data_IF_115826766391
#
_entry.id   IF_115826766391
#
_cell.length_a   1.000
_cell.length_b   1.000
_cell.length_c   1.000
_cell.angle_alpha   90.00
_cell.angle_beta   90.00
_cell.angle_gamma   90.00
#
_symmetry.space_group_name_H-M   'P 1'
#
loop_
_entity.id
_entity.type
_entity.pdbx_description
1 polymer ?
#
# COMPACT_ATOMS: atom_id res chain seq x y z
N UNK A 1 17.16 6.27 -7.70
CA UNK A 1 16.05 6.94 -8.96
C UNK A 1 14.54 7.43 -8.07
N UNK A 2 14.15 8.88 -8.93
CA UNK A 2 13.32 8.96 -7.98
C UNK A 2 11.86 7.95 -7.61
N UNK A 3 10.95 7.92 -7.21
CA UNK A 3 9.95 6.98 -6.54
C UNK A 3 8.94 7.55 -7.40
N UNK A 4 8.12 6.74 -8.41
CA UNK A 4 6.80 7.45 -8.87
C UNK A 4 5.88 7.00 -8.43
N UNK A 5 4.90 8.17 -7.95
CA UNK A 5 3.68 7.83 -7.31
C UNK A 5 2.38 8.22 -8.26
N UNK A 6 1.68 7.80 -8.58
CA UNK A 6 0.35 7.56 -9.28
C UNK A 6 -0.76 8.21 -8.23
N UNK A 7 -1.48 9.45 -8.85
CA UNK A 7 -2.24 10.05 -8.38
C UNK A 7 -3.68 10.35 -8.98
N UNK A 8 -4.77 9.43 -8.55
CA UNK A 8 -5.98 9.38 -8.90
C UNK A 8 -7.26 10.19 -8.33
N UNK A 9 -7.59 10.73 -8.60
CA UNK A 9 -8.58 12.34 -8.46
C UNK A 9 -9.36 12.94 -9.84
N UNK A 10 -10.84 12.70 -9.28
CA UNK A 10 -11.36 13.46 -10.72
C UNK A 10 -11.45 14.53 -10.52
N UNK A 11 -11.15 15.04 -9.45
CA UNK A 11 -11.13 16.91 -8.77
C UNK A 11 -9.54 17.21 -9.01
N UNK A 12 -9.33 18.02 -10.16
CA UNK A 12 -8.20 18.58 -10.88
C UNK A 12 -7.55 18.98 -9.55
N UNK A 13 -8.47 19.56 -8.79
CA UNK A 13 -7.03 20.88 -8.26
C UNK A 13 -6.90 20.19 -7.00
N UNK A 14 -7.65 19.11 -6.37
CA UNK A 14 -6.53 18.58 -5.24
C UNK A 14 -5.85 17.47 -5.99
N UNK A 15 -6.00 16.67 -7.06
CA UNK A 15 -4.88 15.96 -7.72
C UNK A 15 -3.53 16.95 -8.12
N UNK A 16 -3.50 18.31 -8.46
CA UNK A 16 -2.83 19.39 -8.58
C UNK A 16 -2.02 19.61 -7.65
N UNK A 17 -2.81 20.18 -6.14
CA UNK A 17 -2.10 20.22 -4.86
C UNK A 17 -1.78 19.02 -4.69
N UNK A 18 -1.68 17.75 -4.83
CA UNK A 18 -0.96 16.69 -3.73
C UNK A 18 -0.01 16.46 -4.93
N UNK A 19 0.25 16.96 -6.41
CA UNK A 19 1.48 16.84 -7.17
C UNK A 19 2.24 18.12 -6.48
N UNK A 20 1.77 19.06 -6.73
CA UNK A 20 3.14 20.17 -6.21
C UNK A 20 3.92 19.97 -4.76
N UNK A 21 3.10 19.16 -3.86
CA UNK A 21 3.71 18.85 -2.19
C UNK A 21 4.59 17.87 -2.23
N UNK A 22 4.13 16.90 -3.43
CA UNK A 22 5.13 15.56 -3.81
C UNK A 22 6.10 15.87 -4.49
N UNK A 23 6.16 16.53 -5.63
CA UNK A 23 7.11 17.15 -6.95
C UNK A 23 8.48 17.69 -5.65
N UNK A 24 7.86 18.59 -5.02
CA UNK A 24 8.77 19.73 -3.99
C UNK A 24 9.77 18.64 -2.56
N UNK A 25 9.14 17.52 -2.86
CA UNK A 25 10.16 16.17 -1.98
C UNK A 25 10.68 15.29 -2.91
N UNK A 26 10.85 15.62 -3.83
CA UNK A 26 11.54 14.62 -4.91
C UNK A 26 10.98 13.67 -5.60
N UNK A 27 9.68 13.86 -5.38
CA UNK A 27 8.90 12.13 -6.24
C UNK A 27 8.61 12.78 -7.78
N UNK A 28 9.05 11.26 -8.59
CA UNK A 28 7.81 12.07 -9.48
C UNK A 28 6.33 11.47 -9.68
N UNK A 29 5.50 12.62 -10.00
CA UNK A 29 3.94 11.81 -10.04
C UNK A 29 3.03 11.86 -11.93
N UNK A 30 2.54 10.91 -11.53
CA UNK A 30 1.46 10.38 -12.74
C UNK A 30 0.35 11.02 -12.38
N UNK A 31 -0.64 11.63 -13.18
CA UNK A 31 -2.10 11.67 -12.71
C UNK A 31 -3.01 11.30 -13.33
N UNK A 32 -4.27 11.13 -13.10
CA UNK A 32 -5.55 10.26 -13.94
C UNK A 32 -6.69 10.53 -13.27
N UNK A 33 -7.63 10.71 -14.08
CA UNK A 33 -8.76 11.54 -13.58
C UNK A 33 -9.83 10.56 -13.39
N UNK A 34 -9.38 9.05 -14.02
CA UNK A 34 -10.47 7.78 -13.82
C UNK A 34 -9.77 6.86 -14.10
N UNK A 35 -10.58 5.75 -13.50
CA UNK A 35 -9.97 4.22 -12.86
C UNK A 35 -9.42 3.73 -13.82
N UNK A 36 -9.80 3.60 -15.48
CA UNK A 36 -9.31 2.94 -16.74
C UNK A 36 -8.03 3.35 -16.97
N UNK A 37 -7.80 5.14 -16.66
CA UNK A 37 -6.36 5.61 -17.19
C UNK A 37 -5.63 5.20 -15.74
N UNK A 38 -5.53 4.82 -14.93
CA UNK A 38 -4.93 4.76 -14.02
C UNK A 38 -4.73 3.24 -13.74
N UNK A 39 -5.44 2.06 -14.04
CA UNK A 39 -4.70 0.83 -14.64
C UNK A 39 -4.04 0.58 -15.58
N UNK A 40 -3.76 1.39 -16.52
CA UNK A 40 -3.08 1.65 -17.78
C UNK A 40 -1.61 1.96 -17.33
N UNK A 41 -1.98 3.12 -16.38
CA UNK A 41 -0.61 3.57 -16.11
C UNK A 41 0.26 2.54 -14.67
N UNK A 42 -0.89 2.29 -14.12
CA UNK A 42 0.32 0.89 -12.77
C UNK A 42 0.51 0.01 -13.85
N UNK A 43 -0.11 -0.85 -14.79
CA UNK A 43 0.19 -2.13 -15.69
C UNK A 43 1.69 -0.94 -16.70
N UNK A 44 1.79 -0.39 -17.14
CA UNK A 44 2.95 0.28 -18.27
C UNK A 44 4.02 1.19 -17.39
N UNK A 45 4.14 1.74 -15.97
CA UNK A 45 5.10 2.64 -15.34
C UNK A 45 5.25 2.05 -14.11
N UNK A 46 6.62 2.22 -13.58
CA UNK A 46 6.76 1.80 -12.32
C UNK A 46 6.61 2.59 -11.43
N UNK A 47 5.38 1.92 -10.41
CA UNK A 47 4.37 2.68 -9.70
C UNK A 47 5.05 2.69 -8.39
N UNK A 48 5.52 3.24 -7.65
CA UNK A 48 5.96 3.08 -6.73
C UNK A 48 4.69 2.97 -5.53
N UNK A 49 3.95 3.78 -5.16
CA UNK A 49 3.18 3.90 -4.76
C UNK A 49 1.67 4.77 -5.15
N UNK A 50 0.54 4.55 -5.16
CA UNK A 50 -0.82 4.93 -5.23
C UNK A 50 -1.46 6.14 -4.86
N UNK A 51 -2.04 7.17 -4.54
CA UNK A 51 -2.92 7.46 -3.90
C UNK A 51 -4.57 7.36 -4.97
N UNK A 52 -5.26 6.92 -4.33
CA UNK A 52 -6.67 6.47 -4.59
C UNK A 52 -7.54 7.45 -4.28
N UNK A 53 -8.81 8.05 -5.21
CA UNK A 53 -10.37 8.73 -4.46
C UNK A 53 -10.99 7.15 -4.54
N UNK A 54 -11.90 7.31 -3.44
CA UNK A 54 -13.05 6.70 -3.79
C UNK A 54 -14.25 6.94 -4.72
N UNK A 55 -14.50 8.33 -4.95
CA UNK A 55 -15.44 8.19 -5.49
C UNK A 55 -14.53 8.71 -7.29
N UNK A 56 -14.71 8.28 -7.88
CA UNK A 56 -14.44 8.17 -9.69
C UNK A 56 -15.46 8.23 -10.63
N UNK A 57 -15.52 8.62 -11.46
CA UNK A 57 -16.66 8.94 -12.37
C UNK A 57 -16.98 7.87 -13.25
N UNK A 58 -16.06 6.50 -13.28
CA UNK A 58 -16.12 5.55 -14.30
C UNK A 58 -16.48 4.03 -13.36
N UNK A 59 -15.21 3.93 -12.25
CA UNK A 59 -15.15 2.93 -11.20
C UNK A 59 -15.30 3.58 -10.10
N UNK A 60 -15.26 2.82 -8.86
CA UNK A 60 -15.41 3.07 -7.46
C UNK A 60 -13.82 3.02 -7.30
N UNK A 61 -13.23 3.60 -6.41
CA UNK A 61 -11.95 3.53 -5.94
C UNK A 61 -11.37 2.33 -5.13
N UNK A 62 -12.55 1.72 -4.61
CA UNK A 62 -12.68 0.12 -3.75
C UNK A 62 -12.17 -1.36 -4.79
N UNK A 63 -12.69 -1.08 -5.80
CA UNK A 63 -12.96 -1.87 -7.50
C UNK A 63 -11.52 -1.27 -8.03
N UNK A 64 -11.28 -0.27 -7.97
CA UNK A 64 -9.69 0.15 -8.55
C UNK A 64 -8.81 -0.60 -7.67
N UNK A 65 -8.60 -0.44 -6.81
CA UNK A 65 -7.49 -0.48 -5.64
C UNK A 65 -7.63 -2.69 -5.67
N UNK A 66 -8.93 -3.22 -5.84
CA UNK A 66 -8.75 -4.19 -6.19
C UNK A 66 -8.60 -4.97 -7.12
N UNK A 67 -8.42 -4.34 -8.03
CA UNK A 67 -8.33 -4.43 -9.38
C UNK A 67 -6.45 -4.58 -9.89
N UNK A 68 -6.26 -3.55 -9.31
CA UNK A 68 -4.80 -2.96 -9.22
C UNK A 68 -3.91 -4.40 -7.95
N UNK A 69 -4.60 -4.62 -6.82
CA UNK A 69 -4.00 -5.55 -6.37
C UNK A 69 -4.14 -7.16 -6.76
N UNK A 70 -4.58 -7.61 -7.80
CA UNK A 70 -4.68 -8.43 -8.65
C UNK A 70 -3.49 -8.57 -9.34
N UNK A 71 -2.37 -7.62 -9.75
CA UNK A 71 -1.41 -7.50 -10.30
C UNK A 71 -0.24 -6.95 -9.52
N UNK A 72 -0.73 -6.10 -8.43
CA UNK A 72 0.63 -4.96 -8.45
C UNK A 72 0.41 -5.42 -6.65
N UNK A 73 1.28 -5.03 -5.77
CA UNK A 73 1.78 -5.05 -4.56
C UNK A 73 2.42 -3.76 -4.25
N UNK A 74 2.27 -2.72 -4.82
CA UNK A 74 3.22 -1.54 -4.22
C UNK A 74 1.99 -0.79 -3.13
N UNK A 75 2.37 0.13 -2.73
CA UNK A 75 1.50 0.37 -1.09
C UNK A 75 -0.05 1.29 -2.08
N UNK A 76 -0.99 1.36 -1.84
CA UNK A 76 -2.01 1.66 -1.78
C UNK A 76 -2.73 2.50 -0.83
N UNK A 77 -3.00 4.11 -1.04
CA UNK A 77 -3.33 4.75 -0.33
C UNK A 77 -4.64 5.70 -0.28
N UNK A 78 -6.07 5.28 0.19
CA UNK A 78 -7.19 5.64 -0.13
C UNK A 78 -7.55 7.13 0.22
N UNK A 79 -7.85 8.15 -0.62
CA UNK A 79 -8.37 8.93 -0.27
C UNK A 79 -10.00 9.10 -0.22
N UNK A 80 -10.55 9.22 1.31
CA UNK A 80 -12.05 8.78 1.12
C UNK A 80 -12.65 10.35 1.91
N UNK A 81 -14.15 10.82 1.46
CA UNK A 81 -14.70 11.33 1.78
C UNK A 81 -14.79 11.21 3.19
N UNK A 82 -15.31 11.88 4.30
CA UNK A 82 -15.62 11.32 6.23
C UNK A 82 -17.06 11.02 6.31
N UNK A 83 -17.11 9.65 5.40
CA UNK A 83 -18.73 8.86 5.59
C UNK A 83 -18.21 7.52 6.12
N UNK A 84 -18.53 7.17 7.46
CA UNK A 84 -19.20 5.98 8.12
C UNK A 84 -17.69 5.49 8.39
N UNK A 85 -17.60 4.70 9.58
CA UNK A 85 -16.60 3.84 10.03
C UNK A 85 -16.69 1.99 9.06
N UNK A 86 -17.89 1.98 8.40
CA UNK A 86 -18.34 1.40 7.51
C UNK A 86 -17.35 1.15 6.17
N UNK A 87 -16.63 2.59 5.98
CA UNK A 87 -15.95 2.41 4.65
C UNK A 87 -14.83 2.16 4.87
N UNK A 88 -13.88 2.13 6.15
CA UNK A 88 -12.30 2.03 6.80
C UNK A 88 -12.37 0.77 7.02
N UNK A 89 -13.50 -0.03 7.14
CA UNK A 89 -13.37 -1.58 7.62
C UNK A 89 -13.51 -2.49 6.17
N UNK A 90 -14.31 -1.65 5.58
CA UNK A 90 -14.55 -2.52 3.91
C UNK A 90 -13.33 -2.29 3.16
N UNK A 91 -12.52 -0.95 3.05
CA UNK A 91 -11.23 -1.13 2.49
C UNK A 91 -10.01 -1.47 3.34
N UNK A 92 -9.89 -1.78 4.31
CA UNK A 92 -9.12 -2.63 4.37
C UNK A 92 -9.54 -3.92 4.48
N UNK A 93 -10.31 -4.33 4.05
CA UNK A 93 -10.68 -6.02 4.03
C UNK A 93 -10.15 -6.32 2.11
N UNK A 94 -10.37 -4.62 1.56
CA UNK A 94 -9.83 -4.75 0.15
C UNK A 94 -8.94 -4.67 -0.61
N UNK A 95 -7.35 -4.51 0.86
CA UNK A 95 -6.23 -4.36 0.29
C UNK A 95 -5.06 -3.09 0.35
N UNK A 96 -5.77 -2.17 0.53
CA UNK A 96 -5.41 -0.89 1.16
C UNK A 96 -4.66 -0.79 1.58
N UNK A 97 -3.39 -0.19 2.28
CA UNK A 97 -2.33 0.08 3.21
C UNK A 97 -2.74 1.29 4.13
N UNK A 98 -3.60 2.15 3.80
CA UNK A 98 -3.23 3.70 4.67
C UNK A 98 -5.22 4.46 3.86
N UNK A 99 -5.55 4.95 4.83
CA UNK A 99 -6.70 5.62 4.58
C UNK A 99 -6.08 7.62 4.67
N UNK A 100 -6.82 8.36 3.90
CA UNK A 100 -6.90 9.43 4.05
C UNK A 100 -8.01 10.01 4.23
N UNK A 101 -8.67 10.97 4.92
CA UNK A 101 -9.96 11.68 4.82
C UNK A 101 -9.82 12.96 4.10
N UNK A 102 -10.55 13.29 3.28
CA UNK A 102 -11.31 14.30 2.69
C UNK A 102 -11.89 15.66 3.42
N UNK A 103 -11.65 16.60 3.86
CA UNK A 103 -10.33 17.52 3.36
C UNK A 103 -9.58 17.10 4.53
N UNK A 104 -8.03 16.87 3.87
CA UNK A 104 -6.85 16.57 3.97
C UNK A 104 -5.64 17.81 4.18
N UNK A 105 -5.45 17.76 5.22
CA UNK A 105 -3.31 18.58 4.90
C UNK A 105 -2.86 18.07 4.00
N UNK A 106 -1.92 18.68 2.56
CA UNK A 106 -1.21 18.05 1.73
C UNK A 106 0.16 17.68 2.65
N UNK A 107 0.64 18.19 3.61
CA UNK A 107 1.44 17.68 4.23
C UNK A 107 1.26 15.96 5.13
N UNK A 108 0.39 16.08 5.55
CA UNK A 108 -0.47 15.11 5.71
C UNK A 108 -0.30 13.78 4.73
N UNK A 109 -0.41 14.15 3.60
CA UNK A 109 -0.62 12.76 2.52
C UNK A 109 1.03 12.81 2.17
N UNK A 110 1.58 13.54 2.59
CA UNK A 110 3.23 13.34 1.95
C UNK A 110 3.83 13.02 3.05
N UNK A 111 3.36 12.98 4.54
CA UNK A 111 3.79 12.14 5.84
C UNK A 111 3.67 10.59 5.57
N UNK A 112 2.56 10.09 5.05
CA UNK A 112 1.88 8.88 5.00
C UNK A 112 3.06 8.63 3.49
N UNK A 113 2.58 9.05 2.75
CA UNK A 113 3.43 8.47 1.27
C UNK A 113 4.97 8.38 1.59
N UNK A 114 5.84 8.98 2.15
CA UNK A 114 6.77 8.66 2.61
C UNK A 114 6.64 7.26 4.28
N UNK A 115 6.15 7.12 4.69
CA UNK A 115 5.75 6.20 5.89
C UNK A 115 5.76 4.84 5.09
N UNK A 116 4.59 4.69 4.16
CA UNK A 116 4.18 3.61 3.33
C UNK A 116 5.57 3.11 2.40
N UNK A 117 6.24 4.04 1.84
CA UNK A 117 7.45 4.32 0.83
C UNK A 117 8.47 3.78 1.96
N UNK A 118 8.67 4.34 2.79
CA UNK A 118 9.81 3.64 3.75
C UNK A 118 9.22 1.96 4.12
N UNK A 119 8.81 1.83 4.44
CA UNK A 119 7.90 0.79 4.70
C UNK A 119 8.40 -0.17 3.75
N UNK A 120 8.07 -0.24 2.36
CA UNK A 120 7.79 -0.85 1.11
C UNK A 120 9.14 -0.76 0.92
N UNK A 121 10.10 -0.13 0.54
CA UNK A 121 11.39 0.15 0.63
C UNK A 121 12.51 -0.85 1.32
N UNK A 122 12.13 -0.61 2.44
CA UNK A 122 13.12 -1.03 3.75
C UNK A 122 13.12 -2.69 3.41
N UNK A 123 11.55 -2.86 3.18
CA UNK A 123 11.30 -4.43 2.85
C UNK A 123 11.88 -5.08 1.56
N UNK A 124 11.80 -4.45 0.65
CA UNK A 124 12.54 -4.79 -0.48
C UNK A 124 14.01 -4.58 -0.68
N UNK A 125 14.68 -4.13 -0.07
CA UNK A 125 16.35 -3.41 -0.07
C UNK A 125 17.27 -3.95 1.00
N UNK A 126 16.59 -4.18 2.59
CA UNK A 126 17.74 -5.03 3.52
C UNK A 126 17.33 -6.41 3.33
N UNK A 127 18.32 -6.74 3.22
CA UNK A 127 19.03 -8.19 3.53
C UNK A 127 19.62 -7.61 4.61
N UNK A 128 19.56 -7.11 5.74
CA UNK A 128 20.36 -7.12 6.80
C UNK A 128 21.20 -8.56 7.30
N UNK A 129 22.58 -7.88 6.88
CA UNK A 129 24.24 -9.09 7.26
C UNK A 129 23.91 -9.67 8.58
N UNK A 130 22.93 -9.68 9.45
CA UNK A 130 22.77 -10.33 10.95
C UNK A 130 21.45 -10.28 11.35
N UNK A 131 20.37 -10.73 10.86
CA UNK A 131 19.46 -10.95 11.47
C UNK A 131 19.01 -12.55 12.18
N UNK A 132 18.33 -12.98 12.81
CA UNK A 132 17.68 -13.97 13.56
C UNK A 132 17.10 -14.52 12.36
N UNK A 133 17.10 -15.97 11.96
CA UNK A 133 16.37 -16.72 10.73
C UNK A 133 15.66 -16.20 10.00
N UNK A 134 15.97 -15.40 8.55
CA UNK A 134 15.14 -14.79 7.63
C UNK A 134 13.77 -15.71 6.86
N UNK A 135 13.91 -17.08 7.59
CA UNK A 135 12.50 -18.08 7.04
C UNK A 135 11.96 -18.44 7.98
N UNK A 136 10.82 -18.23 8.26
CA UNK A 136 9.72 -19.59 9.36
C UNK A 136 8.77 -20.36 8.49
N UNK A 137 9.26 -21.78 9.08
CA UNK A 137 8.46 -22.77 8.62
C UNK A 137 6.95 -23.28 10.15
N UNK A 138 6.15 -22.83 10.01
CA UNK A 138 5.02 -22.88 11.04
C UNK A 138 3.67 -23.75 10.25
N UNK A 139 4.17 -25.66 10.47
CA UNK A 139 3.01 -25.54 10.33
C UNK A 139 2.25 -25.89 8.55
N UNK A 140 3.37 -25.68 7.69
CA UNK A 140 2.76 -25.87 6.42
C UNK A 140 2.57 -24.48 6.02
N UNK A 141 3.33 -23.20 6.09
CA UNK A 141 3.42 -21.82 6.61
C UNK A 141 4.62 -21.78 6.78
N UNK A 142 5.43 -21.24 4.97
CA UNK A 142 6.26 -20.90 4.91
C UNK A 142 6.34 -19.14 4.44
N UNK A 143 7.34 -18.55 5.63
CA UNK A 143 7.63 -17.16 5.24
C UNK A 143 9.12 -17.06 5.44
N UNK A 144 9.81 -16.14 3.95
CA UNK A 144 10.86 -16.18 4.04
C UNK A 144 10.52 -14.24 3.55
N UNK A 145 11.47 -13.62 4.47
CA UNK A 145 11.80 -12.19 4.19
C UNK A 145 12.54 -11.32 3.57
N UNK A 146 13.41 -12.06 3.36
CA UNK A 146 14.57 -12.01 2.25
C UNK A 146 14.03 -11.79 0.62
N UNK A 147 13.31 -12.40 0.46
CA UNK A 147 12.70 -13.16 -1.28
C UNK A 147 11.47 -12.61 -0.71
N UNK A 148 10.52 -12.15 -0.10
CA UNK A 148 9.45 -11.33 0.50
C UNK A 148 8.52 -12.37 -0.05
N UNK A 149 8.24 -13.74 0.06
CA UNK A 149 7.76 -14.97 -0.49
C UNK A 149 7.00 -15.19 0.67
N UNK A 150 5.38 -15.86 0.27
CA UNK A 150 4.63 -16.57 1.62
C UNK A 150 3.80 -17.80 0.56
N UNK A 151 4.45 -18.78 1.78
CA UNK A 151 3.30 -20.22 1.20
C UNK A 151 2.88 -20.82 2.22
N UNK A 152 1.58 -21.43 1.54
CA UNK A 152 0.53 -22.36 2.29
C UNK A 152 0.68 -23.88 2.01
N UNK A 153 1.33 -24.83 2.15
CA UNK A 153 0.90 -25.81 2.17
C UNK A 153 1.97 -26.24 0.82
N UNK A 154 2.42 -25.23 0.41
CA UNK A 154 3.53 -25.20 -0.94
C UNK A 154 2.93 -24.36 -1.72
N UNK A 155 1.70 -23.93 -1.56
CA UNK A 155 0.84 -23.13 -2.48
C UNK A 155 1.10 -21.76 -2.36
N UNK A 156 1.60 -20.48 -3.46
CA UNK A 156 1.91 -19.12 -3.21
C UNK A 156 0.67 -18.13 -2.71
N UNK A 157 1.04 -17.41 -1.55
CA UNK A 157 0.39 -16.77 -1.02
C UNK A 157 0.79 -15.32 -1.71
N UNK A 158 -0.15 -14.41 -2.08
CA UNK A 158 -0.35 -13.27 -2.73
C UNK A 158 -1.14 -12.12 -1.38
N UNK A 159 0.12 -11.14 -0.70
CA UNK A 159 0.34 -10.52 0.02
C UNK A 159 0.44 -9.44 0.19
N UNK A 160 -0.36 -8.20 0.52
CA UNK A 160 -0.21 -6.92 0.41
C UNK A 160 0.84 -6.52 1.53
N UNK A 161 2.28 -5.51 1.49
CA UNK A 161 2.95 -5.75 1.88
C UNK A 161 2.48 -5.76 3.52
N UNK A 162 1.63 -5.07 3.86
CA UNK A 162 0.80 -4.65 5.36
C UNK A 162 0.44 -6.19 5.81
N UNK A 163 -0.11 -7.24 4.85
CA UNK A 163 -0.58 -8.51 5.40
C UNK A 163 0.83 -9.34 5.79
N UNK A 164 1.74 -9.08 4.59
CA UNK A 164 3.11 -9.82 4.93
C UNK A 164 3.72 -9.31 6.37
N UNK A 165 3.90 -7.84 6.11
CA UNK A 165 4.62 -8.13 7.61
C UNK A 165 3.41 -8.23 9.12
N UNK A 166 2.33 -7.62 8.79
CA UNK A 166 1.69 -8.27 10.01
C UNK A 166 1.59 -10.19 10.36
N UNK A 167 1.71 -10.53 9.13
CA UNK A 167 1.68 -12.28 9.22
C UNK A 167 3.45 -12.40 10.08
N UNK A 168 4.16 -11.92 9.35
CA UNK A 168 5.80 -12.02 9.66
C UNK A 168 6.30 -11.62 11.08
N UNK A 169 5.32 -10.62 11.62
CA UNK A 169 5.37 -10.07 13.37
C UNK A 169 5.32 -11.30 14.19
N UNK A 170 4.00 -11.76 13.61
CA UNK A 170 3.30 -13.14 13.83
C UNK A 170 4.08 -13.98 14.21
N UNK A 171 4.17 -14.34 13.42
CA UNK A 171 5.65 -15.67 13.56
C UNK A 171 6.94 -15.55 14.32
N UNK A 172 7.61 -14.30 13.79
CA UNK A 172 8.33 -13.75 14.61
C UNK A 172 8.62 -13.51 16.38
N UNK A 173 7.30 -13.41 16.82
CA UNK A 173 6.78 -13.72 18.47
C UNK A 173 5.74 -14.69 18.40
N UNK A 174 5.91 -16.34 18.02
CA UNK A 174 5.15 -17.44 17.87
C UNK A 174 5.19 -18.02 19.49
N UNK A 175 3.96 -18.17 19.84
CA UNK A 175 4.01 -18.63 21.35
C UNK A 175 3.89 -17.31 22.45
N UNK A 176 3.81 -16.51 22.11
CA UNK A 176 2.99 -15.08 22.74
C UNK A 176 1.93 -14.48 22.48
N UNK A 177 1.42 -14.15 23.02
CA UNK A 177 0.31 -12.78 22.24
C UNK A 177 0.53 -11.66 22.51
N UNK A 178 0.00 -11.18 21.04
CA UNK A 178 0.76 -9.50 20.45
C UNK A 178 -0.59 -8.75 20.65
N UNK A 179 -0.58 -7.51 21.08
CA UNK A 179 -1.84 -7.01 21.46
C UNK A 179 -2.30 -5.90 20.20
N UNK A 180 -3.21 -5.41 20.16
CA UNK A 180 -3.26 -4.30 18.32
C UNK A 180 -2.80 -3.57 18.42
N UNK A 181 -2.29 -2.78 19.86
CA UNK A 181 -1.27 -1.58 20.40
C UNK A 181 0.35 -2.21 19.80
N UNK A 182 0.86 -3.18 19.57
CA UNK A 182 1.72 -3.78 19.35
C UNK A 182 2.03 -3.82 17.64
N UNK A 183 0.90 -3.77 17.20
CA UNK A 183 1.06 -4.23 15.79
C UNK A 183 0.29 -2.97 14.23
N UNK A 184 0.32 -2.15 15.00
CA UNK A 184 -0.25 -0.55 14.34
C UNK A 184 0.22 0.72 15.32
#
# INVERSE_FOLDING_TARGET
>A
MAEMILVVDDETEIAELVEVYLKNEGYLVKKSSCAAEALHIADTQPIALALLDVMLPDLDGFTLCRKIREKHLFPLIMLTAKTEDVDKITGLTLGADDYITKPFNPLEVVARVKTQLRRYIRYNQTAPEHAPAAVYDCGGLYIDHESHTCTLYGKPLSLTPLEFEILWYLCSRKGHVVSSEELF
#
